data_IF_482161584999
#
_entry.id   IF_482161584999
#
_cell.length_a   1.000
_cell.length_b   1.000
_cell.length_c   1.000
_cell.angle_alpha   90.00
_cell.angle_beta   90.00
_cell.angle_gamma   90.00
#
_symmetry.space_group_name_H-M   'P 1'
#
loop_
_entity.id
_entity.type
_entity.pdbx_description
1 polymer ?
#
# COMPACT_ATOMS: atom_id res chain seq x y z
N UNK A 1 5.07 -16.97 1.70
CA UNK A 1 3.33 -15.88 1.36
C UNK A 1 4.21 -14.62 1.39
N UNK A 2 3.56 -13.45 1.10
CA UNK A 2 3.67 -11.81 0.79
C UNK A 2 2.83 -11.42 1.65
N UNK A 3 3.76 -10.57 2.52
CA UNK A 3 2.62 -9.72 3.53
C UNK A 3 3.26 -8.43 3.47
N UNK A 4 2.47 -7.29 4.07
CA UNK A 4 2.93 -5.64 4.34
C UNK A 4 4.01 -5.77 5.14
N UNK A 5 4.82 -4.62 5.15
CA UNK A 5 5.93 -4.91 6.64
C UNK A 5 5.45 -3.48 7.69
N UNK A 6 4.72 -2.63 6.79
CA UNK A 6 4.37 -1.48 7.71
C UNK A 6 2.69 -1.26 7.23
N UNK A 7 2.06 -0.54 7.90
CA UNK A 7 0.72 0.17 7.77
C UNK A 7 0.44 0.88 6.76
N UNK A 8 0.20 0.61 5.52
CA UNK A 8 0.43 1.46 3.91
C UNK A 8 -0.02 2.75 4.32
N UNK A 9 -1.48 2.55 4.54
CA UNK A 9 -2.09 3.52 4.72
C UNK A 9 -2.02 4.68 5.86
N UNK A 10 -1.15 4.44 6.68
CA UNK A 10 -0.60 4.87 7.37
C UNK A 10 0.26 5.69 7.35
N UNK A 11 1.22 4.84 6.70
CA UNK A 11 2.40 5.73 6.06
C UNK A 11 1.74 7.00 5.06
N UNK A 12 0.67 6.50 4.16
CA UNK A 12 0.19 7.28 2.99
C UNK A 12 -0.22 8.67 3.36
N UNK A 13 -1.18 8.15 4.77
CA UNK A 13 -1.12 9.78 5.70
C UNK A 13 -0.23 10.44 6.16
N UNK A 14 0.96 9.85 6.83
CA UNK A 14 1.68 10.53 7.42
C UNK A 14 2.38 11.38 6.12
N UNK A 15 2.42 11.03 5.00
CA UNK A 15 2.87 11.79 4.07
C UNK A 15 1.94 12.58 3.27
N UNK A 16 0.95 12.87 4.11
CA UNK A 16 -0.36 13.87 3.54
C UNK A 16 -1.39 13.22 2.56
N UNK A 17 -1.30 12.38 1.75
CA UNK A 17 -2.21 11.36 1.47
C UNK A 17 -3.30 10.46 1.64
N UNK A 18 -4.04 10.81 2.80
CA UNK A 18 -5.04 10.65 3.45
C UNK A 18 -6.30 10.06 2.69
N UNK A 19 -7.11 8.98 2.62
CA UNK A 19 -8.41 8.98 1.77
C UNK A 19 -8.92 9.29 0.84
N UNK A 20 -9.65 10.54 1.62
CA UNK A 20 -10.19 11.51 1.24
C UNK A 20 -9.50 12.09 -0.35
N UNK A 21 -8.14 12.26 0.18
CA UNK A 21 -7.02 13.18 -0.93
C UNK A 21 -6.48 12.06 -2.12
N UNK A 22 -6.32 10.83 -1.90
CA UNK A 22 -6.00 9.36 -2.76
C UNK A 22 -7.26 9.07 -3.51
N UNK A 23 -8.55 9.65 -3.09
CA UNK A 23 -9.72 9.35 -3.50
C UNK A 23 -10.34 10.74 -4.58
N UNK A 24 -9.96 11.72 -3.81
CA UNK A 24 -10.29 12.85 -4.32
C UNK A 24 -8.80 13.35 -6.04
N UNK A 25 -8.24 13.14 -5.81
CA UNK A 25 -7.36 12.59 -6.63
C UNK A 25 -7.43 11.71 -7.87
N UNK A 26 -8.03 10.81 -7.76
CA UNK A 26 -8.08 9.26 -8.49
C UNK A 26 -6.52 8.71 -8.22
N UNK A 27 -5.95 8.91 -7.47
CA UNK A 27 -4.38 7.91 -7.35
C UNK A 27 -4.72 6.73 -6.93
N UNK A 28 -5.83 6.33 -6.06
CA UNK A 28 -6.48 4.79 -5.26
C UNK A 28 -7.73 5.04 -5.52
N UNK A 29 -7.97 3.54 -6.07
CA UNK A 29 -9.60 3.39 -5.88
C UNK A 29 -10.01 3.00 -4.30
N UNK A 30 -11.50 2.94 -4.07
CA UNK A 30 -11.58 2.28 -3.22
C UNK A 30 -11.26 0.98 -2.62
N UNK A 31 -11.67 -0.23 -3.71
CA UNK A 31 -11.44 -1.34 -3.94
C UNK A 31 -9.92 -1.56 -3.08
N UNK A 32 -8.82 -0.68 -3.69
CA UNK A 32 -7.82 -0.87 -3.33
C UNK A 32 -6.94 -0.47 -2.06
N UNK A 33 -7.73 0.64 -1.63
CA UNK A 33 -7.85 0.85 -0.37
C UNK A 33 -8.34 0.21 0.54
N UNK A 34 -9.33 -0.53 0.48
CA UNK A 34 -9.91 -1.64 1.68
C UNK A 34 -8.94 -2.49 1.57
N UNK A 35 -8.67 -3.34 0.41
CA UNK A 35 -7.68 -4.42 0.18
C UNK A 35 -6.16 -4.10 1.64
N UNK A 36 -5.89 -2.88 0.84
CA UNK A 36 -4.64 -2.49 2.15
C UNK A 36 -4.81 -2.39 3.64
N UNK A 37 -6.34 -1.88 3.56
CA UNK A 37 -6.52 -1.69 5.18
C UNK A 37 -6.92 -3.35 5.24
N UNK A 38 -7.34 -4.27 5.01
CA UNK A 38 -7.63 -5.44 5.09
C UNK A 38 -5.67 -6.39 5.31
N UNK A 39 -4.66 -5.88 4.72
CA UNK A 39 -3.80 -6.56 4.26
C UNK A 39 -3.51 -7.52 3.09
N UNK A 40 -4.98 -7.89 2.23
CA UNK A 40 -5.03 -7.78 1.17
C UNK A 40 -3.83 -7.35 0.16
N UNK A 41 -3.31 -8.20 -1.08
CA UNK A 41 -2.55 -8.09 -2.07
C UNK A 41 -3.09 -6.98 -3.08
N UNK A 42 -2.33 -6.42 -3.42
CA UNK A 42 -2.86 -5.73 -4.32
C UNK A 42 -2.24 -5.51 -5.87
N UNK A 43 -2.17 -4.73 -6.99
CA UNK A 43 -1.70 -4.87 -8.21
C UNK A 43 -0.39 -4.23 -8.02
N UNK A 44 0.19 -4.86 -9.27
CA UNK A 44 1.85 -4.10 -9.24
C UNK A 44 2.03 -2.69 -9.48
N UNK A 45 0.50 -2.30 -10.58
CA UNK A 45 0.45 -1.20 -10.43
C UNK A 45 0.50 -0.47 -9.27
N UNK A 46 -0.58 -0.61 -8.86
CA UNK A 46 -1.03 -0.07 -7.45
C UNK A 46 0.52 0.20 -6.56
N UNK A 47 1.29 -0.80 -6.45
CA UNK A 47 2.02 -1.05 -5.82
C UNK A 47 3.36 0.24 -6.77
N UNK A 48 3.21 0.14 -7.49
CA UNK A 48 4.08 1.33 -8.37
C UNK A 48 3.97 2.60 -7.91
N UNK A 49 2.32 2.68 -7.66
CA UNK A 49 1.96 3.83 -7.41
C UNK A 49 2.23 4.91 -5.95
N UNK A 50 2.27 3.61 -4.78
CA UNK A 50 1.98 3.86 -3.76
C UNK A 50 3.67 4.41 -3.59
N UNK A 51 4.85 3.35 -4.19
CA UNK A 51 6.37 3.45 -4.35
C UNK A 51 6.43 4.84 -4.71
N UNK A 52 5.85 5.62 -5.93
CA UNK A 52 6.27 6.93 -6.10
C UNK A 52 5.72 7.52 -5.12
N UNK A 53 4.91 7.21 -4.42
CA UNK A 53 4.13 8.32 -3.53
C UNK A 53 4.91 8.65 -2.46
N UNK A 54 5.51 6.87 -1.68
CA UNK A 54 6.18 7.36 -0.68
C UNK A 54 8.08 7.92 -0.94
N UNK A 55 7.94 7.33 -2.01
CA UNK A 55 9.48 7.52 -2.66
C UNK A 55 10.46 6.10 -1.96
N UNK A 56 9.75 5.31 -1.99
CA UNK A 56 10.52 3.68 -1.76
C UNK A 56 10.38 2.72 -2.28
N UNK A 57 11.31 1.55 -2.30
CA UNK A 57 10.74 0.34 -3.53
C UNK A 57 9.73 -0.33 -2.66
N UNK A 58 9.70 -1.13 -3.40
CA UNK A 58 8.51 -2.03 -2.87
C UNK A 58 9.32 -3.17 -2.05
N UNK A 59 10.55 -3.15 -1.58
CA UNK A 59 10.58 -4.36 -0.84
C UNK A 59 10.98 -3.26 0.74
N UNK A 60 10.22 -1.93 0.49
CA UNK A 60 10.06 -1.42 1.96
C UNK A 60 8.93 -1.58 2.26
N UNK A 61 7.82 -1.75 1.67
CA UNK A 61 6.46 -2.39 1.89
C UNK A 61 6.07 -3.67 1.66
N UNK A 62 6.98 -4.88 1.16
CA UNK A 62 6.45 -6.02 1.52
C UNK A 62 8.02 -6.89 1.69
N UNK A 63 7.41 -8.19 2.41
CA UNK A 63 7.89 -8.79 2.46
C UNK A 63 7.52 -10.58 2.17
N UNK A 64 8.42 -11.10 1.81
CA UNK A 64 8.03 -12.76 1.91
C UNK A 64 8.74 -13.60 2.90
N UNK A 65 7.75 -13.89 3.78
CA UNK A 65 8.15 -14.98 4.82
C UNK A 65 7.30 -16.39 4.62
N UNK A 66 8.48 -17.28 5.07
CA UNK A 66 8.14 -18.74 5.29
C UNK A 66 6.98 -19.05 6.39
N UNK A 67 6.05 -19.59 6.06
CA UNK A 67 4.54 -19.83 6.81
C UNK A 67 4.51 -21.30 7.30
N UNK A 68 5.44 -21.77 6.63
CA UNK A 68 5.51 -23.07 6.89
C UNK A 68 6.31 -23.50 8.44
N UNK A 69 5.23 -22.72 9.43
CA UNK A 69 6.65 -22.85 10.55
C UNK A 69 5.75 -23.16 11.72
#
# INVERSE_FOLDING_TARGET
MLRYKLDVMQKLSEKGYNPRKLRSLGILGERTMTSLRRGDLISLKSIDTICCLLQCQPGDLLEWIDDDG
#
